data_IF_610982681116
#
_entry.id   IF_610982681116
#
_cell.length_a   1.000
_cell.length_b   1.000
_cell.length_c   1.000
_cell.angle_alpha   90.00
_cell.angle_beta   90.00
_cell.angle_gamma   90.00
#
_symmetry.space_group_name_H-M   'P 1'
#
loop_
_entity.id
_entity.type
_entity.pdbx_description
1 polymer ?
#
# COMPACT_ATOMS: atom_id res chain seq x y z
N UNK A 1 -17.24 18.75 0.74
CA UNK A 1 -16.94 17.82 1.20
C UNK A 1 -17.54 16.61 1.48
N UNK A 2 -17.00 15.52 0.57
CA UNK A 2 -17.74 14.38 0.35
C UNK A 2 -17.38 13.50 1.56
N UNK A 3 -18.34 12.96 1.99
CA UNK A 3 -18.47 11.63 2.90
C UNK A 3 -17.36 10.88 2.88
N UNK A 4 -16.69 10.90 3.77
CA UNK A 4 -15.98 10.03 4.59
C UNK A 4 -16.47 8.89 4.74
N UNK A 5 -16.52 7.87 4.41
CA UNK A 5 -17.28 6.77 4.74
C UNK A 5 -16.29 6.26 5.55
N UNK A 6 -16.29 5.66 6.73
CA UNK A 6 -15.32 5.34 7.90
C UNK A 6 -15.18 3.91 7.45
N UNK A 7 -14.36 3.71 6.92
CA UNK A 7 -13.35 2.61 6.81
C UNK A 7 -12.66 2.16 8.24
N UNK A 8 -12.71 1.04 8.75
CA UNK A 8 -11.64 0.82 9.87
C UNK A 8 -10.31 0.63 9.21
N UNK A 9 -9.70 -0.35 8.49
CA UNK A 9 -8.57 -0.37 7.50
C UNK A 9 -8.15 0.18 5.90
N UNK A 10 -7.27 0.68 5.74
CA UNK A 10 -6.98 0.92 4.81
C UNK A 10 -5.51 -0.01 4.64
N UNK A 11 -5.79 -0.93 3.05
CA UNK A 11 -5.01 -1.76 2.76
C UNK A 11 -4.52 -1.29 0.98
N UNK A 12 -2.93 -1.18 1.12
CA UNK A 12 -2.56 -0.93 0.20
C UNK A 12 -1.49 -2.06 -0.90
N UNK A 13 -1.36 -3.02 -1.64
CA UNK A 13 -1.17 -3.60 -2.35
C UNK A 13 -1.11 -2.89 -4.03
N UNK A 14 0.79 -2.99 -3.91
CA UNK A 14 1.39 -2.81 -5.26
C UNK A 14 2.34 -3.65 -5.87
N UNK A 15 2.47 -3.48 -6.95
CA UNK A 15 3.65 -4.28 -7.67
C UNK A 15 4.13 -3.69 -8.62
N UNK A 16 5.68 -3.96 -8.73
CA UNK A 16 6.78 -3.49 -8.66
C UNK A 16 7.64 -4.60 -9.33
N UNK A 17 8.15 -4.62 -10.65
CA UNK A 17 8.99 -5.37 -11.48
C UNK A 17 8.43 -7.03 -10.91
N UNK A 18 9.37 -7.61 -10.43
CA UNK A 18 9.49 -8.88 -10.07
C UNK A 18 9.17 -9.01 -8.25
N UNK A 19 8.36 -7.93 -7.85
CA UNK A 19 7.75 -7.28 -6.28
C UNK A 19 6.36 -7.54 -6.55
N UNK A 20 5.87 -7.92 -5.18
CA UNK A 20 4.60 -7.71 -4.86
C UNK A 20 4.75 -6.98 -3.41
N UNK A 21 4.37 -6.32 -3.36
CA UNK A 21 3.77 -5.78 -1.49
C UNK A 21 3.05 -5.01 -0.95
N UNK A 22 1.91 -5.52 0.11
CA UNK A 22 1.07 -4.80 0.90
C UNK A 22 1.40 -4.42 2.17
N UNK A 23 0.63 -3.45 2.44
CA UNK A 23 0.52 -3.21 3.64
C UNK A 23 -0.85 -2.82 4.33
N UNK A 24 -0.85 -3.01 5.86
CA UNK A 24 -2.50 -2.67 6.58
C UNK A 24 -1.81 -2.04 7.13
N UNK A 25 -2.82 -0.66 7.71
CA UNK A 25 -3.43 0.89 8.62
C UNK A 25 -4.98 0.85 8.82
N UNK A 26 -4.73 0.80 10.25
CA UNK A 26 -6.08 1.36 11.31
C UNK A 26 -5.70 2.80 10.18
N UNK A 27 -7.01 3.53 10.04
CA UNK A 27 -7.54 4.45 9.86
C UNK A 27 -7.27 5.91 11.07
N UNK A 28 -7.24 5.10 12.41
CA UNK A 28 -6.81 6.38 13.32
C UNK A 28 -5.32 6.62 13.56
N UNK A 29 -4.58 5.58 13.10
CA UNK A 29 -3.02 5.93 12.92
C UNK A 29 -2.50 6.28 11.43
N UNK A 30 -3.31 6.89 10.58
CA UNK A 30 -2.81 7.37 9.54
C UNK A 30 -2.56 9.02 9.90
N UNK A 31 -3.73 9.45 11.17
CA UNK A 31 -3.00 10.90 10.81
C UNK A 31 -1.75 11.35 11.34
N UNK A 32 -1.37 10.10 12.85
CA UNK A 32 -0.16 10.19 13.42
C UNK A 32 0.75 9.85 12.19
N UNK A 33 0.58 9.39 11.37
CA UNK A 33 1.59 8.84 10.19
C UNK A 33 2.13 10.08 9.32
N UNK A 34 1.06 10.49 8.71
CA UNK A 34 1.04 12.03 7.88
C UNK A 34 2.23 12.16 8.13
N UNK A 35 2.68 13.16 9.23
CA UNK A 35 3.74 14.44 9.15
C UNK A 35 5.03 13.38 9.08
N UNK A 36 4.71 12.23 9.29
CA UNK A 36 6.20 11.78 9.06
C UNK A 36 6.60 11.10 7.64
N UNK A 37 5.82 10.97 6.99
CA UNK A 37 5.54 10.33 5.65
C UNK A 37 5.62 11.87 4.62
N UNK A 38 5.45 12.54 5.34
CA UNK A 38 5.08 14.44 4.11
C UNK A 38 6.29 14.33 2.98
N UNK A 39 7.45 14.05 3.32
CA UNK A 39 8.50 14.17 2.17
C UNK A 39 8.71 12.82 1.56
N UNK A 40 7.58 11.97 1.19
CA UNK A 40 7.60 10.71 0.36
C UNK A 40 6.98 11.31 -0.63
N UNK A 41 7.57 10.40 -1.99
CA UNK A 41 7.25 10.97 -3.23
C UNK A 41 7.73 9.51 -3.96
N UNK A 42 6.64 9.18 -5.52
CA UNK A 42 7.11 8.49 -5.99
C UNK A 42 8.67 8.21 -6.48
N UNK A 43 9.21 7.40 -6.54
CA UNK A 43 10.34 6.78 -6.93
C UNK A 43 10.70 7.59 -8.67
N UNK A 44 10.45 7.35 -9.20
CA UNK A 44 10.39 7.46 -10.51
C UNK A 44 10.77 9.01 -10.73
N UNK A 45 10.09 10.05 -9.98
CA UNK A 45 10.31 11.30 -10.60
C UNK A 45 11.36 11.76 -10.03
N UNK A 46 12.27 11.46 -8.93
CA UNK A 46 13.76 12.09 -9.04
C UNK A 46 14.94 12.09 -9.21
N UNK A 47 16.11 12.83 -9.67
CA UNK A 47 16.93 13.26 -10.71
C UNK A 47 18.09 12.53 -10.41
N UNK A 48 18.30 12.00 -8.27
CA UNK A 48 18.90 11.62 -7.79
C UNK A 48 18.37 10.53 -6.96
N UNK A 49 17.79 9.42 -7.36
CA UNK A 49 17.14 8.28 -7.16
C UNK A 49 17.68 7.13 -6.07
N UNK A 50 19.22 7.29 -6.11
CA UNK A 50 19.88 6.45 -5.32
C UNK A 50 20.08 7.32 -3.86
N UNK A 51 20.41 8.22 -3.66
CA UNK A 51 20.57 9.17 -2.31
C UNK A 51 18.84 9.18 -2.17
N UNK A 52 18.12 9.55 -2.86
CA UNK A 52 16.43 9.94 -2.09
C UNK A 52 15.75 8.27 -1.61
N UNK A 53 15.90 7.72 -1.84
CA UNK A 53 15.79 6.15 -1.49
C UNK A 53 16.61 5.87 -0.23
N UNK A 54 17.61 6.25 -0.15
CA UNK A 54 18.42 6.30 1.36
C UNK A 54 18.03 7.28 2.52
N UNK A 55 17.76 8.38 2.09
CA UNK A 55 16.92 9.36 2.88
C UNK A 55 15.80 8.78 3.52
N UNK A 56 14.68 8.25 2.24
CA UNK A 56 14.04 7.79 2.71
C UNK A 56 13.76 6.11 3.54
N UNK A 57 14.20 5.44 3.46
CA UNK A 57 15.55 4.11 4.30
C UNK A 57 15.16 4.50 5.37
N UNK A 58 16.29 5.28 5.65
CA UNK A 58 17.16 6.58 6.99
C UNK A 58 15.56 6.70 7.75
N UNK A 59 14.78 7.87 7.22
CA UNK A 59 13.59 8.11 7.87
C UNK A 59 12.68 6.70 8.16
N UNK A 60 12.22 5.70 7.63
CA UNK A 60 11.89 4.86 8.01
C UNK A 60 12.21 3.76 9.47
N UNK A 61 13.52 3.77 8.99
CA UNK A 61 13.99 3.52 10.53
C UNK A 61 13.81 4.48 11.41
N UNK A 62 14.25 5.66 11.07
CA UNK A 62 14.36 6.68 12.57
C UNK A 62 12.88 6.84 13.01
N UNK A 63 12.14 7.12 12.53
CA UNK A 63 10.68 7.54 12.40
C UNK A 63 9.59 6.11 12.88
N UNK A 64 10.68 4.87 12.95
CA UNK A 64 9.36 3.54 13.15
C UNK A 64 8.30 3.59 12.18
N UNK A 65 8.44 3.46 11.13
CA UNK A 65 7.21 4.03 10.40
C UNK A 65 6.57 2.42 9.94
N UNK A 66 7.04 1.64 9.81
CA UNK A 66 6.62 0.41 10.42
C UNK A 66 5.51 0.09 11.12
N UNK A 67 5.90 0.50 12.50
CA UNK A 67 5.03 -0.11 13.85
C UNK A 67 3.45 0.98 13.50
N UNK A 68 3.33 1.80 12.64
CA UNK A 68 2.14 2.30 12.28
C UNK A 68 1.21 1.26 11.32
N UNK A 69 1.64 0.22 11.29
CA UNK A 69 1.19 -0.80 10.07
C UNK A 69 0.83 -2.17 11.52
N UNK A 70 -0.26 -2.75 10.78
CA UNK A 70 -0.88 -4.11 11.38
C UNK A 70 0.20 -5.16 10.55
N UNK A 71 0.36 -5.05 9.51
CA UNK A 71 0.81 -5.84 8.93
C UNK A 71 1.58 -4.93 7.38
N UNK A 72 2.95 -5.24 7.41
CA UNK A 72 3.78 -5.07 6.21
C UNK A 72 4.34 -6.23 5.44
N UNK A 73 4.37 -6.65 4.31
CA UNK A 73 5.37 -7.75 3.66
C UNK A 73 5.24 -7.42 2.29
N UNK A 74 6.63 -7.64 1.55
CA UNK A 74 7.37 -7.78 0.24
C UNK A 74 7.80 -8.80 -0.54
N UNK A 75 7.59 -9.09 -1.05
CA UNK A 75 7.73 -10.67 -1.55
C UNK A 75 7.79 -10.68 -3.34
N UNK A 76 8.86 -12.01 -3.79
CA UNK A 76 8.51 -12.23 -4.98
C UNK A 76 7.13 -12.24 -5.70
N UNK A 77 6.84 -11.33 -6.60
CA UNK A 77 5.44 -12.04 -7.49
C UNK A 77 5.13 -13.20 -7.42
N UNK A 78 6.54 -14.27 -8.19
CA UNK A 78 5.78 -15.75 -8.07
C UNK A 78 4.86 -16.18 -6.52
N UNK A 79 5.43 -15.74 -5.49
CA UNK A 79 4.66 -15.35 -4.52
C UNK A 79 3.06 -14.73 -4.20
N UNK A 80 2.64 -14.37 -5.04
CA UNK A 80 1.44 -12.99 -4.64
C UNK A 80 0.27 -13.94 -4.59
N UNK A 81 -0.34 -15.32 -4.67
CA UNK A 81 -1.55 -15.84 -4.42
C UNK A 81 -1.20 -16.21 -2.74
N UNK A 82 -0.13 -16.70 -2.21
CA UNK A 82 0.38 -16.65 -0.73
C UNK A 82 -0.37 -15.16 -0.04
N UNK A 83 0.35 -14.13 -0.87
CA UNK A 83 0.42 -12.64 -0.09
C UNK A 83 -1.32 -12.34 -0.25
N UNK A 84 -2.00 -12.34 -1.38
CA UNK A 84 -3.67 -12.35 -1.92
C UNK A 84 -3.85 -13.11 -0.72
N UNK A 85 -3.68 -14.07 -0.43
CA UNK A 85 -4.42 -15.16 0.87
C UNK A 85 -4.52 -14.44 2.04
N UNK A 86 -2.94 -13.81 2.48
CA UNK A 86 -3.07 -13.24 3.60
C UNK A 86 -3.75 -11.98 3.78
N UNK A 87 -4.28 -11.36 2.73
CA UNK A 87 -4.70 -10.10 2.39
C UNK A 87 -6.57 -10.43 2.26
N UNK A 88 -6.80 -11.55 1.68
CA UNK A 88 -8.27 -12.14 1.94
C UNK A 88 -8.82 -12.96 3.27
N UNK A 89 -7.66 -13.31 3.88
CA UNK A 89 -8.24 -13.73 5.27
C UNK A 89 -8.63 -12.41 6.25
N UNK A 90 -7.30 -11.40 5.84
CA UNK A 90 -7.59 -10.24 7.07
C UNK A 90 -9.50 -9.57 6.54
N UNK A 91 -9.12 -9.44 5.23
CA UNK A 91 -10.79 -8.92 4.97
C UNK A 91 -11.62 -9.61 5.64
N UNK A 92 -11.79 -10.94 5.23
CA UNK A 92 -12.44 -11.38 6.02
C UNK A 92 -12.95 -11.29 7.51
N UNK A 93 -11.79 -11.13 8.08
CA UNK A 93 -12.06 -11.28 9.63
C UNK A 93 -12.59 -9.64 9.92
N UNK A 94 -12.00 -8.83 9.16
CA UNK A 94 -12.21 -7.60 9.72
C UNK A 94 -13.11 -6.99 8.67
N UNK A 95 -14.19 -6.12 8.95
CA UNK A 95 -15.34 -5.46 8.14
C UNK A 95 -14.98 -4.13 7.74
N UNK A 96 -15.59 -3.57 7.20
CA UNK A 96 -15.46 -1.71 6.62
C UNK A 96 -14.18 -1.66 6.30
N UNK A 97 -13.42 -2.48 5.05
CA UNK A 97 -12.07 -2.34 4.69
C UNK A 97 -12.06 -1.50 3.10
N UNK A 98 -10.70 -0.55 2.78
CA UNK A 98 -10.89 0.06 1.77
C UNK A 98 -9.53 -0.65 1.19
N UNK A 99 -9.67 -1.50 0.01
CA UNK A 99 -8.04 -1.91 -0.42
C UNK A 99 -7.86 -1.10 -1.72
N UNK A 100 -6.24 -0.17 -1.77
CA UNK A 100 -5.86 0.45 -3.00
C UNK A 100 -5.17 -0.64 -3.60
N UNK A 101 -5.26 -0.64 -5.02
CA UNK A 101 -4.49 -1.63 -6.13
C UNK A 101 -3.84 -0.95 -7.33
N UNK A 102 -2.53 -1.10 -7.28
CA UNK A 102 -1.63 -0.46 -7.93
C UNK A 102 -1.20 -2.08 -9.04
N UNK A 103 -2.09 -2.06 -9.86
CA UNK A 103 -2.37 -2.97 -10.85
C UNK A 103 -2.66 -3.08 -12.44
N UNK A 104 -2.57 -3.67 -13.22
CA UNK A 104 -3.20 -3.28 -14.80
C UNK A 104 -4.89 -2.98 -14.25
N UNK A 105 -5.76 -2.98 -15.90
CA UNK A 105 -7.14 -3.28 -15.58
C UNK A 105 -7.41 -4.33 -15.20
N UNK A 106 -7.09 -5.28 -16.40
CA UNK A 106 -7.26 -6.58 -16.09
C UNK A 106 -7.16 -7.09 -15.26
N UNK A 107 -6.11 -7.50 -13.94
CA UNK A 107 -5.60 -7.64 -12.71
C UNK A 107 -6.81 -7.28 -11.74
N UNK A 108 -7.14 -5.70 -11.97
CA UNK A 108 -8.48 -4.94 -10.95
C UNK A 108 -10.08 -5.61 -11.37
N UNK A 109 -9.99 -5.79 -11.98
CA UNK A 109 -11.60 -6.13 -12.57
C UNK A 109 -10.99 -7.91 -12.21
N UNK A 110 -10.42 -9.01 -12.32
CA UNK A 110 -10.03 -10.22 -11.68
C UNK A 110 -10.03 -10.19 -10.11
N UNK A 111 -9.22 -9.46 -9.63
CA UNK A 111 -9.17 -8.99 -8.13
C UNK A 111 -10.73 -8.71 -7.47
N UNK A 112 -11.20 -8.05 -8.34
CA UNK A 112 -12.53 -7.33 -7.62
C UNK A 112 -13.61 -8.61 -7.89
N UNK A 113 -14.01 -9.12 -9.09
CA UNK A 113 -15.02 -10.22 -8.86
C UNK A 113 -14.62 -11.23 -7.60
N UNK A 114 -13.14 -11.47 -7.23
CA UNK A 114 -12.85 -12.11 -6.35
C UNK A 114 -13.38 -12.00 -4.95
N UNK A 115 -12.77 -10.76 -4.64
CA UNK A 115 -13.28 -9.92 -3.73
C UNK A 115 -14.80 -9.96 -2.98
N UNK A 116 -15.50 -9.45 -4.53
CA UNK A 116 -16.99 -9.30 -3.76
C UNK A 116 -17.61 -10.72 -3.96
N UNK A 117 -16.69 -11.92 -4.15
CA UNK A 117 -17.16 -13.10 -3.67
C UNK A 117 -17.02 -13.80 -2.76
N UNK A 118 -16.05 -13.05 -1.73
CA UNK A 118 -15.26 -13.39 -0.30
C UNK A 118 -16.32 -12.72 0.89
N UNK A 119 -16.44 -11.05 0.41
CA UNK A 119 -16.58 -10.50 1.63
C UNK A 119 -18.15 -9.38 1.08
N UNK A 120 -18.82 -10.00 -0.55
CA UNK A 120 -19.86 -9.24 -0.61
C UNK A 120 -19.73 -7.78 -0.90
N UNK A 121 -20.17 -6.46 -0.42
CA UNK A 121 -20.01 -5.12 -0.72
C UNK A 121 -19.45 -4.77 0.68
N UNK A 122 -18.73 -4.95 1.86
CA UNK A 122 -18.03 -4.54 2.76
C UNK A 122 -16.86 -3.64 2.53
N UNK A 123 -16.07 -4.55 1.56
CA UNK A 123 -14.78 -3.93 1.33
C UNK A 123 -14.77 -3.20 -0.18
N UNK A 124 -14.70 -1.70 -0.02
CA UNK A 124 -14.68 -1.21 -1.20
C UNK A 124 -13.10 -1.37 -1.83
N UNK A 125 -12.81 -0.97 -3.24
CA UNK A 125 -11.82 -1.51 -3.65
C UNK A 125 -11.23 -0.29 -5.25
N UNK A 126 -10.60 0.51 -4.87
CA UNK A 126 -9.73 1.57 -5.65
C UNK A 126 -8.66 1.34 -6.46
N UNK A 127 -8.31 1.76 -7.60
CA UNK A 127 -7.23 1.75 -7.86
C UNK A 127 -6.22 3.08 -7.36
N UNK A 128 -5.08 2.32 -7.05
CA UNK A 128 -4.13 3.42 -7.08
C UNK A 128 -4.02 4.68 -8.06
N UNK A 129 -4.10 4.73 -9.17
CA UNK A 129 -4.16 5.33 -10.01
C UNK A 129 -5.44 6.88 -9.88
N UNK A 130 -6.53 6.16 -9.01
CA UNK A 130 -7.67 7.05 -8.89
C UNK A 130 -7.65 8.02 -7.45
N UNK A 131 -5.66 7.66 -6.30
CA UNK A 131 -6.07 8.28 -5.55
C UNK A 131 -5.77 10.04 -6.08
N UNK A 132 -6.11 11.06 -5.40
CA UNK A 132 -5.80 12.47 -5.29
C UNK A 132 -4.91 12.81 -4.70
N UNK A 133 -3.26 13.16 -5.54
CA UNK A 133 -2.24 13.75 -5.11
C UNK A 133 -2.54 15.01 -3.79
N UNK A 134 -1.82 14.32 -2.87
CA UNK A 134 -1.86 15.50 -1.69
C UNK A 134 -3.09 15.05 -0.25
N UNK A 135 -4.17 13.85 -0.59
CA UNK A 135 -4.66 13.36 0.06
C UNK A 135 -3.71 12.42 1.01
N UNK A 136 -4.73 11.71 2.14
CA UNK A 136 -4.15 10.91 3.39
C UNK A 136 -3.56 9.72 2.76
N UNK A 137 -4.54 8.86 1.61
CA UNK A 137 -4.49 8.16 1.14
C UNK A 137 -3.52 8.12 0.13
N UNK A 138 -3.26 8.55 -0.67
CA UNK A 138 -2.48 8.95 -1.34
C UNK A 138 -0.92 8.94 -0.86
N UNK A 139 -0.69 9.74 0.02
CA UNK A 139 0.45 9.67 0.82
C UNK A 139 0.99 8.46 1.33
N UNK A 140 0.14 7.41 2.57
CA UNK A 140 0.21 6.57 3.01
C UNK A 140 0.43 5.28 1.81
N UNK A 141 -0.11 5.35 0.40
CA UNK A 141 0.15 4.77 -0.56
C UNK A 141 1.72 4.46 -1.36
N UNK A 142 1.99 5.79 -0.91
CA UNK A 142 4.06 6.09 -1.68
C UNK A 142 4.53 5.44 -0.42
N UNK A 143 4.56 4.80 0.70
CA UNK A 143 5.33 4.24 2.34
C UNK A 143 5.44 2.95 1.37
N UNK A 144 4.24 1.70 0.83
CA UNK A 144 4.63 0.97 -0.15
C UNK A 144 5.41 0.88 -1.33
N UNK A 145 5.32 1.85 -2.02
CA UNK A 145 5.90 2.08 -3.76
C UNK A 145 7.27 2.52 -3.13
N UNK A 146 7.80 3.21 -1.94
CA UNK A 146 8.96 3.59 -1.57
C UNK A 146 9.63 2.09 -0.83
N UNK A 147 9.25 1.63 0.09
CA UNK A 147 9.61 -0.26 0.41
C UNK A 147 9.69 -1.01 -0.98
N UNK A 148 9.18 -1.31 -1.38
CA UNK A 148 9.48 -2.18 -3.00
C UNK A 148 10.30 -1.49 -3.98
N UNK A 149 11.00 -0.17 -3.61
CA UNK A 149 12.21 0.21 -3.96
C UNK A 149 13.43 -0.09 -3.93
N UNK A 150 13.08 0.31 -2.34
CA UNK A 150 14.11 0.12 -1.51
C UNK A 150 14.42 -1.26 -1.23
N UNK A 151 13.79 -2.44 -1.73
CA UNK A 151 13.75 -3.59 -1.76
C UNK A 151 14.66 -4.26 -2.89
N UNK A 152 13.86 -4.14 -3.84
CA UNK A 152 14.64 -3.87 -5.46
C UNK A 152 15.91 -3.50 -5.22
N UNK A 153 15.85 -2.80 -4.97
CA UNK A 153 17.88 -1.96 -4.93
C UNK A 153 18.77 -2.48 -3.85
N UNK A 154 18.01 -3.62 -2.76
CA UNK A 154 18.84 -4.43 -1.89
C UNK A 154 18.98 -5.87 -3.00
N UNK A 155 17.81 -6.18 -3.60
CA UNK A 155 18.22 -7.43 -4.59
C UNK A 155 19.15 -7.22 -6.06
N UNK A 156 19.94 -5.87 -6.37
CA UNK A 156 20.71 -5.58 -6.89
C UNK A 156 19.91 -5.31 -8.28
N UNK A 157 18.91 -4.77 -8.40
CA UNK A 157 18.03 -4.37 -9.29
C UNK A 157 17.52 -2.76 -9.10
#
# INVERSE_FOLDING_TARGET
MSERKDYDYYIFLDYSEDLIGYNIIEQKKIITLLPKISRFEHYKGRKNRKIYLKHIGDTIKREKIKSFFEKIKIEESRKNVELFTEVLEFIKIHKHCILFLSVDDYQFKKLSKLLYLIDGKNTEIKKESQLKKGTPEYQVSLVIDNLLNIERRKQGK
#
